data_IF_596606733169
#
_entry.id   IF_596606733169
#
_cell.length_a   1.000
_cell.length_b   1.000
_cell.length_c   1.000
_cell.angle_alpha   90.00
_cell.angle_beta   90.00
_cell.angle_gamma   90.00
#
_symmetry.space_group_name_H-M   'P 1'
#
loop_
_entity.id
_entity.type
_entity.pdbx_description
1 polymer ?
#
# COMPACT_ATOMS: atom_id res chain seq x y z
N UNK A 1 -41.17 7.34 -3.78
CA UNK A 1 -39.93 7.12 -3.81
C UNK A 1 -39.13 6.90 -2.25
N UNK A 2 -39.60 7.99 -1.72
CA UNK A 2 -39.06 7.86 0.14
C UNK A 2 -39.54 7.20 1.17
N UNK A 3 -40.95 6.61 0.64
CA UNK A 3 -41.54 5.43 1.41
C UNK A 3 -41.32 4.31 1.57
N UNK A 4 -40.61 3.81 -0.28
CA UNK A 4 -40.34 2.60 -0.72
C UNK A 4 -38.76 2.00 0.24
N UNK A 5 -38.17 3.72 -0.30
CA UNK A 5 -36.77 3.04 0.30
C UNK A 5 -36.69 2.80 2.00
N UNK A 6 -37.65 3.57 2.24
CA UNK A 6 -37.85 3.43 4.02
C UNK A 6 -38.28 2.23 4.67
N UNK A 7 -39.56 1.18 3.74
CA UNK A 7 -39.95 0.69 4.24
C UNK A 7 -38.66 -0.74 4.12
N UNK A 8 -38.30 -0.22 2.43
CA UNK A 8 -37.24 -1.32 2.38
C UNK A 8 -35.84 -1.67 2.98
N UNK A 9 -35.70 0.07 3.93
CA UNK A 9 -34.97 -0.46 5.14
C UNK A 9 -35.06 -0.99 6.73
N UNK A 10 -36.31 -0.97 6.52
CA UNK A 10 -37.35 -1.49 7.44
C UNK A 10 -37.08 -3.12 7.50
N UNK A 11 -37.44 -3.66 6.38
CA UNK A 11 -37.47 -4.73 6.28
C UNK A 11 -36.19 -5.37 6.16
N UNK A 12 -35.01 -4.41 5.54
CA UNK A 12 -33.57 -5.12 6.25
C UNK A 12 -33.02 -5.14 7.29
N UNK A 13 -33.51 -4.24 8.27
CA UNK A 13 -33.64 -4.23 9.34
C UNK A 13 -33.83 -5.63 9.98
N UNK A 14 -34.98 -5.71 9.54
CA UNK A 14 -35.80 -6.95 10.11
C UNK A 14 -35.41 -8.37 10.35
N UNK A 15 -34.76 -8.44 8.87
CA UNK A 15 -34.56 -9.40 8.11
C UNK A 15 -33.76 -10.06 8.78
N UNK A 16 -33.86 -11.69 10.20
CA UNK A 16 -32.64 -12.31 10.32
C UNK A 16 -31.63 -12.46 9.58
N UNK A 17 -32.19 -13.07 7.91
CA UNK A 17 -31.67 -13.53 7.07
C UNK A 17 -30.53 -12.66 6.50
N UNK A 18 -30.81 -11.43 6.29
CA UNK A 18 -30.09 -10.20 5.69
C UNK A 18 -28.59 -10.26 6.60
N UNK A 19 -29.29 -9.73 7.88
CA UNK A 19 -28.15 -9.71 8.86
C UNK A 19 -26.97 -11.14 9.28
N UNK A 20 -27.54 -11.53 9.09
CA UNK A 20 -27.00 -13.25 8.98
C UNK A 20 -25.40 -13.22 7.97
N UNK A 21 -26.48 -12.82 6.83
CA UNK A 21 -25.42 -12.77 5.33
C UNK A 21 -24.27 -11.33 5.49
N UNK A 22 -24.90 -10.31 6.00
CA UNK A 22 -23.90 -9.32 6.06
C UNK A 22 -22.84 -9.29 7.10
N UNK A 23 -23.17 -10.41 8.26
CA UNK A 23 -22.93 -10.27 9.29
C UNK A 23 -21.13 -11.25 9.25
N UNK A 24 -21.77 -12.23 8.01
CA UNK A 24 -21.46 -13.90 7.76
C UNK A 24 -19.58 -12.79 6.91
N UNK A 25 -20.02 -12.48 5.86
CA UNK A 25 -19.64 -11.61 5.12
C UNK A 25 -18.26 -10.27 5.75
N UNK A 26 -18.96 -9.90 6.65
CA UNK A 26 -18.15 -8.68 7.33
C UNK A 26 -17.15 -9.39 8.11
N UNK A 27 -17.30 -10.61 8.69
CA UNK A 27 -16.66 -11.83 9.46
C UNK A 27 -15.36 -12.15 8.58
N UNK A 28 -15.92 -12.52 7.13
CA UNK A 28 -14.74 -13.21 6.53
C UNK A 28 -14.21 -12.39 5.96
N UNK A 29 -14.22 -11.21 5.51
CA UNK A 29 -13.55 -10.09 5.23
C UNK A 29 -12.58 -9.29 6.41
N UNK A 30 -13.37 -8.75 7.34
CA UNK A 30 -12.74 -7.92 8.29
C UNK A 30 -12.31 -8.23 9.63
N UNK A 31 -12.58 -9.67 9.98
CA UNK A 31 -12.13 -10.36 11.62
C UNK A 31 -11.36 -10.87 11.29
N UNK A 32 -9.94 -11.12 11.55
CA UNK A 32 -8.56 -11.88 11.86
C UNK A 32 -9.61 -12.66 12.56
N UNK A 33 -10.25 -13.12 14.00
CA UNK A 33 -10.07 -14.15 14.15
C UNK A 33 -11.02 -15.18 13.95
N UNK A 34 -11.82 -15.19 12.15
CA UNK A 34 -12.79 -16.08 12.19
C UNK A 34 -11.82 -17.03 10.89
N UNK A 35 -12.12 -18.34 11.81
CA UNK A 35 -11.35 -19.14 10.78
C UNK A 35 -11.16 -19.72 9.48
N UNK A 36 -12.52 -18.81 8.70
CA UNK A 36 -12.55 -19.33 7.56
C UNK A 36 -11.60 -17.89 6.50
N UNK A 37 -11.12 -16.68 7.00
CA UNK A 37 -11.07 -15.63 6.85
C UNK A 37 -9.10 -16.28 6.26
N UNK A 38 -8.58 -17.55 7.29
CA UNK A 38 -6.77 -16.75 6.01
C UNK A 38 -7.08 -18.34 5.27
N UNK A 39 -8.20 -19.01 4.74
CA UNK A 39 -8.47 -19.68 3.62
C UNK A 39 -8.85 -18.70 2.25
N UNK A 40 -9.79 -17.62 3.10
CA UNK A 40 -10.23 -16.67 1.52
C UNK A 40 -8.98 -15.37 1.55
N UNK A 41 -7.89 -15.26 3.07
CA UNK A 41 -7.02 -14.64 2.33
C UNK A 41 -5.95 -15.50 1.32
N UNK A 42 -5.63 -16.46 1.82
CA UNK A 42 -4.58 -16.98 1.05
C UNK A 42 -5.28 -17.48 -0.43
N UNK A 43 -6.30 -17.58 -0.79
CA UNK A 43 -6.95 -17.89 -2.26
C UNK A 43 -6.45 -16.41 -2.56
N UNK A 44 -7.14 -15.38 -2.15
CA UNK A 44 -7.31 -13.71 -2.62
C UNK A 44 -5.27 -13.45 -3.23
N UNK A 45 -4.37 -13.94 -2.41
CA UNK A 45 -3.07 -13.67 -2.45
C UNK A 45 -2.78 -14.83 -3.36
N UNK A 46 -3.53 -16.16 -3.30
CA UNK A 46 -2.94 -16.43 -5.08
C UNK A 46 -3.03 -16.20 -6.77
N UNK A 47 -4.50 -15.21 -6.27
CA UNK A 47 -4.86 -14.84 -7.06
C UNK A 47 -4.02 -13.64 -7.82
N UNK A 48 -3.93 -13.16 -6.89
CA UNK A 48 -2.84 -11.75 -6.89
C UNK A 48 -1.65 -11.76 -7.37
N UNK A 49 -0.77 -12.57 -7.14
CA UNK A 49 0.36 -13.11 -7.28
C UNK A 49 0.09 -13.91 -8.86
N UNK A 50 -0.84 -15.28 -8.86
CA UNK A 50 -1.10 -15.68 -10.36
C UNK A 50 -1.03 -14.54 -11.26
N UNK A 51 -2.43 -13.81 -11.10
CA UNK A 51 -2.61 -12.20 -12.41
C UNK A 51 -0.96 -11.51 -12.25
N UNK A 52 0.10 -11.24 -11.17
CA UNK A 52 1.17 -10.61 -11.49
C UNK A 52 2.11 -11.57 -12.50
N UNK A 53 2.17 -12.61 -11.92
CA UNK A 53 2.91 -13.63 -13.11
C UNK A 53 2.45 -13.87 -14.38
N UNK A 54 0.88 -14.12 -14.27
CA UNK A 54 0.50 -13.98 -15.61
C UNK A 54 1.06 -12.78 -16.59
N UNK A 55 0.81 -11.30 -15.79
CA UNK A 55 1.31 -9.79 -16.44
C UNK A 55 2.81 -10.05 -16.75
N UNK A 56 3.70 -10.53 -15.99
CA UNK A 56 5.51 -10.69 -16.68
C UNK A 56 5.32 -11.46 -17.09
N UNK A 57 4.67 -13.29 -17.51
CA UNK A 57 4.95 -14.17 -18.49
C UNK A 57 4.61 -13.66 -19.76
N UNK A 58 3.72 -12.90 -19.68
CA UNK A 58 3.02 -12.55 -21.17
C UNK A 58 3.81 -11.42 -21.70
N UNK A 59 4.98 -10.72 -21.06
CA UNK A 59 5.19 -9.89 -21.71
C UNK A 59 6.76 -10.69 -22.20
N UNK A 60 6.86 -12.24 -21.82
CA UNK A 60 8.29 -12.90 -22.58
C UNK A 60 7.68 -13.86 -23.34
N UNK A 61 6.71 -14.01 -23.16
CA UNK A 61 6.44 -16.04 -23.76
C UNK A 61 4.69 -14.97 -24.24
N UNK A 62 4.31 -16.14 -25.29
CA UNK A 62 3.13 -16.32 -26.01
C UNK A 62 2.68 -16.99 -25.15
N UNK A 63 1.74 -16.15 -24.03
CA UNK A 63 0.47 -17.41 -23.33
C UNK A 63 -1.15 -17.77 -24.21
N UNK A 64 -1.30 -19.03 -23.68
CA UNK A 64 -2.54 -19.10 -24.81
C UNK A 64 -3.09 -18.20 -23.86
N UNK A 65 -4.61 -17.87 -24.99
CA UNK A 65 -5.67 -17.02 -24.98
C UNK A 65 -6.50 -17.55 -23.77
N UNK A 66 -6.99 -18.41 -23.60
CA UNK A 66 -7.40 -19.06 -21.70
C UNK A 66 -7.45 -18.43 -20.77
N UNK A 67 -5.92 -18.25 -20.85
CA UNK A 67 -4.74 -18.06 -19.45
C UNK A 67 -4.94 -16.52 -19.26
N UNK A 68 -5.05 -15.60 -20.58
CA UNK A 68 -4.98 -13.93 -20.40
C UNK A 68 -6.62 -13.98 -19.85
N UNK A 69 -7.61 -14.38 -20.80
CA UNK A 69 -8.69 -14.34 -20.78
C UNK A 69 -9.59 -14.54 -19.20
N UNK A 70 -8.41 -16.29 -18.57
CA UNK A 70 -8.88 -16.02 -17.09
C UNK A 70 -7.96 -15.06 -16.47
N UNK A 71 -7.37 -14.43 -16.50
CA UNK A 71 -6.81 -13.17 -15.68
C UNK A 71 -7.48 -11.90 -16.24
N UNK A 72 -8.48 -12.18 -16.88
CA UNK A 72 -8.90 -10.86 -17.66
C UNK A 72 -10.29 -10.15 -17.04
N UNK A 73 -10.89 -11.98 -17.18
CA UNK A 73 -12.57 -11.92 -16.86
C UNK A 73 -12.58 -12.43 -15.22
N UNK A 74 -12.08 -13.14 -14.84
CA UNK A 74 -12.35 -14.58 -13.84
C UNK A 74 -11.76 -13.36 -13.15
N UNK A 75 -10.34 -13.45 -12.80
CA UNK A 75 -9.67 -12.94 -11.60
C UNK A 75 -10.13 -11.15 -11.26
N UNK A 76 -10.57 -10.63 -12.49
CA UNK A 76 -10.89 -8.91 -11.95
C UNK A 76 -12.38 -9.03 -11.67
N UNK A 77 -13.35 -10.09 -12.05
CA UNK A 77 -14.14 -10.43 -11.73
C UNK A 77 -14.45 -10.29 -9.83
N UNK A 78 -13.71 -11.59 -10.07
CA UNK A 78 -13.67 -11.95 -8.38
C UNK A 78 -13.09 -10.19 -7.62
N UNK A 79 -11.86 -10.02 -7.82
CA UNK A 79 -11.51 -8.52 -7.44
C UNK A 79 -12.53 -7.45 -7.24
N UNK A 80 -13.22 -7.12 -8.47
CA UNK A 80 -14.77 -6.32 -8.34
C UNK A 80 -15.58 -6.52 -7.34
N UNK A 81 -16.16 -8.05 -7.36
CA UNK A 81 -17.04 -8.47 -6.69
C UNK A 81 -16.44 -7.99 -4.75
N UNK A 82 -15.33 -8.69 -4.87
CA UNK A 82 -14.44 -8.15 -3.28
C UNK A 82 -14.77 -7.16 -3.00
N UNK A 83 -14.68 -5.55 -3.90
CA UNK A 83 -14.34 -4.52 -3.68
C UNK A 83 -15.91 -3.85 -2.91
N UNK A 84 -16.81 -4.48 -4.42
CA UNK A 84 -18.37 -3.98 -3.87
C UNK A 84 -19.00 -5.04 -2.67
N UNK A 85 -18.35 -5.86 -2.07
CA UNK A 85 -19.05 -6.66 -0.44
C UNK A 85 -18.08 -5.38 0.17
N UNK A 86 -16.79 -4.83 0.75
CA UNK A 86 -16.60 -4.50 1.50
C UNK A 86 -16.70 -2.93 1.16
N UNK A 87 -17.24 -2.33 -0.19
CA UNK A 87 -18.19 -1.06 -0.62
C UNK A 87 -19.73 -1.19 0.51
N UNK A 88 -20.53 -2.75 0.39
CA UNK A 88 -21.49 -2.64 1.10
C UNK A 88 -21.46 -2.77 2.68
N UNK A 89 -19.90 -3.62 3.22
CA UNK A 89 -20.00 -3.97 4.66
C UNK A 89 -19.70 -2.45 5.29
N UNK A 90 -18.97 -2.16 4.63
CA UNK A 90 -18.22 -0.36 5.20
C UNK A 90 -19.53 0.08 6.07
N UNK A 91 -20.59 0.32 5.75
CA UNK A 91 -21.33 1.43 6.60
C UNK A 91 -22.72 0.52 6.20
N UNK A 92 -23.83 0.34 7.68
CA UNK A 92 -25.27 -0.10 7.80
C UNK A 92 -26.33 1.09 6.98
N UNK A 93 -26.42 1.17 5.98
CA UNK A 93 -27.30 1.99 5.11
C UNK A 93 -28.60 2.26 6.08
N UNK A 94 -29.05 0.89 5.90
CA UNK A 94 -30.55 1.01 6.83
C UNK A 94 -30.99 1.08 7.85
N UNK A 95 -30.05 1.59 8.73
CA UNK A 95 -29.73 2.16 10.40
C UNK A 95 -29.98 3.58 10.16
N UNK A 96 -28.98 3.94 9.31
CA UNK A 96 -28.92 5.63 9.18
C UNK A 96 -30.30 6.12 8.42
N UNK A 97 -30.74 5.41 7.33
CA UNK A 97 -32.23 5.75 6.86
C UNK A 97 -33.25 5.31 7.76
N UNK A 98 -33.38 4.52 9.09
CA UNK A 98 -34.11 4.46 10.48
C UNK A 98 -33.80 5.87 11.34
N UNK A 99 -32.74 6.42 11.41
CA UNK A 99 -32.32 6.83 12.53
C UNK A 99 -32.82 8.66 11.56
N UNK A 100 -32.66 8.85 10.60
CA UNK A 100 -32.83 10.19 9.84
C UNK A 100 -34.78 10.22 9.53
N UNK A 101 -35.43 8.99 9.42
CA UNK A 101 -37.01 9.26 9.77
C UNK A 101 -37.46 9.64 11.29
N UNK A 102 -36.55 9.47 12.32
CA UNK A 102 -36.90 9.87 13.91
C UNK A 102 -36.56 11.52 13.53
N UNK A 103 -35.91 12.18 12.64
CA UNK A 103 -35.42 13.24 12.87
C UNK A 103 -36.22 14.22 11.85
N UNK A 104 -36.36 15.70 12.78
CA UNK A 104 -37.07 16.86 11.59
C UNK A 104 -36.44 17.17 9.95
N UNK A 105 -37.80 17.32 9.21
CA UNK A 105 -37.37 17.58 7.93
C UNK A 105 -36.06 18.09 7.53
N UNK A 106 -35.89 19.61 8.03
CA UNK A 106 -34.32 19.86 7.83
C UNK A 106 -33.27 19.35 8.36
N UNK A 107 -33.33 17.97 9.44
CA UNK A 107 -31.78 17.48 9.85
C UNK A 107 -32.00 16.44 8.84
N UNK A 108 -33.16 15.60 8.12
CA UNK A 108 -33.12 14.79 6.78
C UNK A 108 -32.06 14.83 6.05
N UNK A 109 -31.63 16.01 5.36
CA UNK A 109 -30.88 16.42 4.14
C UNK A 109 -29.78 16.32 4.97
N UNK A 110 -29.51 16.99 6.01
CA UNK A 110 -28.27 16.61 6.68
C UNK A 110 -27.56 14.95 6.59
N UNK A 111 -28.42 14.25 7.66
CA UNK A 111 -28.00 12.81 7.52
C UNK A 111 -27.81 12.37 6.23
N UNK A 112 -28.88 12.65 5.25
CA UNK A 112 -28.38 12.09 3.55
C UNK A 112 -27.12 12.17 3.37
N UNK A 113 -26.86 13.47 3.35
CA UNK A 113 -25.41 14.10 3.18
C UNK A 113 -24.42 13.49 4.16
N UNK A 114 -24.53 13.05 5.23
CA UNK A 114 -23.47 12.61 6.21
C UNK A 114 -23.14 11.36 5.50
N UNK A 115 -24.36 10.50 5.43
CA UNK A 115 -24.06 9.32 4.82
C UNK A 115 -23.35 9.15 3.51
N UNK A 116 -23.35 9.90 2.44
CA UNK A 116 -22.67 10.08 1.64
C UNK A 116 -21.62 10.33 1.82
N UNK A 117 -21.28 11.07 2.71
CA UNK A 117 -19.87 11.50 3.22
C UNK A 117 -18.85 10.20 3.66
N UNK A 118 -19.37 9.89 4.31
CA UNK A 118 -18.97 8.02 5.15
C UNK A 118 -18.49 7.56 3.66
N UNK A 119 -19.25 6.96 3.00
CA UNK A 119 -19.41 6.52 2.09
C UNK A 119 -18.10 6.79 0.84
N UNK A 120 -18.40 8.15 0.75
CA UNK A 120 -17.28 9.09 0.06
C UNK A 120 -16.24 8.84 0.25
N UNK A 121 -15.67 9.00 1.78
CA UNK A 121 -14.37 8.68 3.00
C UNK A 121 -13.98 7.94 2.37
N UNK A 122 -14.69 6.25 2.44
CA UNK A 122 -14.31 4.95 2.37
C UNK A 122 -13.53 5.01 1.08
N UNK A 123 -14.51 5.55 -0.46
CA UNK A 123 -13.77 5.69 -1.70
C UNK A 123 -12.84 6.06 -1.82
N UNK A 124 -12.95 6.86 -0.91
CA UNK A 124 -11.43 7.96 -1.08
C UNK A 124 -10.08 7.48 -0.30
N UNK A 125 -10.80 6.27 0.64
CA UNK A 125 -9.42 5.54 1.52
C UNK A 125 -8.61 5.22 -0.22
N UNK A 126 -7.00 5.42 0.63
CA UNK A 126 -6.14 4.59 -0.30
C UNK A 126 -6.16 2.98 -0.27
N UNK A 127 -6.41 2.27 0.49
CA UNK A 127 -7.19 1.08 0.52
C UNK A 127 -7.99 0.99 -0.33
N UNK A 128 -9.59 1.30 -0.91
CA UNK A 128 -10.72 1.31 -1.47
C UNK A 128 -9.87 1.61 -3.07
N UNK A 129 -9.05 2.57 -3.24
CA UNK A 129 -8.59 3.57 -4.20
C UNK A 129 -7.78 2.42 -5.15
N UNK A 130 -6.70 1.64 -4.04
CA UNK A 130 -6.19 0.32 -4.83
C UNK A 130 -6.68 -0.66 -5.43
N UNK A 131 -7.93 -0.91 -4.81
CA UNK A 131 -8.80 -2.21 -4.99
C UNK A 131 -9.30 -1.54 -6.35
N UNK A 132 -9.97 -0.74 -6.35
CA UNK A 132 -10.75 0.21 -7.29
C UNK A 132 -10.32 -0.01 -8.70
N UNK A 133 -8.36 0.75 -8.42
CA UNK A 133 -7.38 0.66 -9.88
C UNK A 133 -7.06 -0.70 -10.08
N UNK A 134 -7.00 -1.49 -9.01
CA UNK A 134 -6.50 -2.46 -9.72
C UNK A 134 -7.63 -4.00 -10.64
N UNK A 135 -8.73 -2.85 -10.40
CA UNK A 135 -9.80 -3.60 -11.13
C UNK A 135 -9.54 -3.26 -13.03
N UNK A 136 -8.96 -2.30 -13.58
CA UNK A 136 -8.32 -1.67 -14.57
C UNK A 136 -7.24 -3.06 -15.36
N UNK A 137 -7.60 -3.57 -16.52
CA UNK A 137 -6.73 -4.25 -16.65
C UNK A 137 -5.01 -3.23 -17.43
N UNK A 138 -5.17 -2.32 -17.27
CA UNK A 138 -4.15 -0.82 -17.40
C UNK A 138 -3.00 -1.09 -16.26
N UNK A 139 -3.56 -1.62 -15.18
CA UNK A 139 -2.76 -0.93 -13.96
C UNK A 139 -2.55 -2.78 -13.08
N UNK A 140 -2.07 -3.14 -13.89
CA UNK A 140 -2.31 -4.94 -13.30
C UNK A 140 -1.52 -4.56 -12.07
N UNK A 141 -0.41 -4.33 -12.40
CA UNK A 141 0.97 -4.01 -11.49
C UNK A 141 0.30 -3.56 -10.25
N UNK A 142 -0.35 -2.63 -9.71
CA UNK A 142 -1.22 -2.07 -8.92
C UNK A 142 -1.88 -3.24 -7.69
N UNK A 143 -2.55 -4.40 -8.32
CA UNK A 143 -2.80 -5.71 -7.78
C UNK A 143 -1.92 -6.06 -6.82
N UNK A 144 -0.51 -5.71 -6.83
CA UNK A 144 0.28 -5.91 -5.94
C UNK A 144 0.23 -5.35 -4.41
N UNK A 145 0.09 -4.18 -5.16
CA UNK A 145 -0.51 -3.54 -3.23
C UNK A 145 -1.59 -3.72 -2.65
N UNK A 146 -2.92 -4.45 -3.09
CA UNK A 146 -3.80 -4.81 -2.57
C UNK A 146 -3.37 -6.35 -1.38
N UNK A 147 -2.12 -6.88 -1.33
CA UNK A 147 -0.89 -7.64 -0.73
C UNK A 147 -1.73 -7.12 0.87
N UNK A 148 -1.44 -5.66 0.89
CA UNK A 148 -1.59 -5.18 2.88
C UNK A 148 -2.98 -5.10 3.26
N UNK A 149 -3.73 -6.13 2.39
CA UNK A 149 -5.13 -6.36 3.21
C UNK A 149 -5.31 -7.99 3.49
N UNK A 150 -4.30 -8.33 3.22
CA UNK A 150 -4.08 -10.06 4.24
C UNK A 150 -3.14 -9.44 4.89
N UNK A 151 -1.82 -9.03 4.94
CA UNK A 151 -1.22 -8.95 6.13
C UNK A 151 -1.45 -8.37 7.29
N UNK A 152 -1.71 -9.38 8.08
CA UNK A 152 -2.28 -9.41 9.42
C UNK A 152 -1.31 -8.97 10.58
N UNK A 153 -1.67 -7.84 10.67
CA UNK A 153 -0.14 -7.06 12.06
C UNK A 153 0.38 -5.94 11.57
N UNK A 154 0.31 -5.92 10.44
CA UNK A 154 1.13 -4.71 9.54
C UNK A 154 0.16 -3.57 10.00
N UNK A 155 -1.34 -2.72 10.34
CA UNK A 155 -1.49 -1.97 11.15
C UNK A 155 -1.00 -1.33 12.64
N UNK A 156 -0.49 -2.94 13.34
CA UNK A 156 0.24 -2.65 14.78
C UNK A 156 1.54 -2.22 14.01
N UNK A 157 2.19 -2.70 13.23
CA UNK A 157 3.44 -2.61 12.90
C UNK A 157 3.88 -0.93 12.13
N UNK A 158 2.98 -0.58 11.50
CA UNK A 158 2.71 0.35 11.05
C UNK A 158 2.26 1.64 11.76
N UNK A 159 2.09 1.38 12.99
CA UNK A 159 1.26 2.55 13.93
C UNK A 159 2.68 2.42 15.08
N UNK A 160 3.73 1.51 14.67
CA UNK A 160 4.97 1.53 15.49
C UNK A 160 5.59 2.35 14.96
N UNK A 161 6.23 2.13 13.47
CA UNK A 161 7.00 3.21 12.96
C UNK A 161 6.13 4.61 12.91
N UNK A 162 4.72 4.70 12.61
CA UNK A 162 4.29 5.98 12.88
C UNK A 162 5.01 6.74 14.39
N UNK A 163 4.91 5.83 15.33
CA UNK A 163 5.23 6.71 16.47
C UNK A 163 6.61 7.23 16.77
N UNK A 164 7.64 6.62 15.85
CA UNK A 164 8.83 6.89 15.45
C UNK A 164 9.31 7.37 14.45
N UNK A 165 8.16 8.42 13.74
CA UNK A 165 7.97 9.04 12.58
C UNK A 165 9.22 10.23 12.16
N UNK A 166 9.44 10.89 13.68
CA UNK A 166 10.39 11.83 13.97
C UNK A 166 11.52 11.21 13.09
N UNK A 167 12.12 10.48 13.75
CA UNK A 167 13.68 9.41 13.37
C UNK A 167 13.43 9.09 12.17
N UNK A 168 12.66 8.51 11.34
CA UNK A 168 12.47 7.87 10.30
C UNK A 168 12.74 9.62 9.29
N UNK A 169 11.98 10.72 9.95
CA UNK A 169 12.24 11.92 9.60
C UNK A 169 13.62 12.71 9.10
N UNK A 170 14.21 12.49 10.45
CA UNK A 170 15.53 13.20 10.55
C UNK A 170 16.59 11.82 9.41
N UNK A 171 16.39 10.29 9.68
CA UNK A 171 17.12 9.93 9.17
C UNK A 171 16.61 9.78 7.29
N UNK A 172 16.05 10.32 6.90
CA UNK A 172 15.32 10.99 5.62
C UNK A 172 16.38 12.17 5.05
N UNK A 173 16.59 12.87 6.09
CA UNK A 173 17.67 14.45 5.56
C UNK A 173 18.84 14.03 6.11
N UNK A 174 19.06 13.11 6.51
CA UNK A 174 20.90 12.93 6.91
C UNK A 174 20.62 12.20 5.62
N UNK A 175 20.07 10.82 5.34
CA UNK A 175 20.53 10.25 4.17
C UNK A 175 20.64 11.25 2.76
N UNK A 176 19.53 12.52 2.53
CA UNK A 176 19.74 13.12 1.77
C UNK A 176 21.16 13.68 2.06
N UNK A 177 21.49 14.61 2.79
CA UNK A 177 22.26 15.41 3.10
C UNK A 177 23.69 14.70 2.59
N UNK A 178 23.89 13.36 3.07
CA UNK A 178 24.74 12.17 2.77
C UNK A 178 25.18 12.06 1.08
N UNK A 179 23.69 11.75 0.75
CA UNK A 179 23.69 11.27 -0.73
C UNK A 179 24.24 12.78 -1.44
N UNK A 180 23.59 13.97 -1.23
CA UNK A 180 23.75 15.23 -1.96
C UNK A 180 24.98 15.77 -1.60
N UNK A 181 26.22 15.76 -0.77
CA UNK A 181 27.13 16.06 -0.50
C UNK A 181 28.24 15.38 -0.98
N UNK A 182 28.14 14.21 -0.57
CA UNK A 182 29.01 12.85 -1.10
C UNK A 182 28.79 12.95 -2.90
N UNK A 183 27.46 13.16 -3.59
CA UNK A 183 27.77 13.12 -5.05
C UNK A 183 28.13 14.43 -5.67
N UNK A 184 27.86 15.53 -5.28
CA UNK A 184 28.34 16.55 -5.33
C UNK A 184 30.00 16.60 -5.32
N UNK A 185 30.59 16.66 -3.78
CA UNK A 185 32.03 16.49 -4.24
C UNK A 185 32.26 15.53 -5.53
N UNK A 186 32.11 14.02 -5.45
CA UNK A 186 32.43 13.19 -6.38
C UNK A 186 32.10 14.05 -7.98
N UNK A 187 31.29 14.71 -8.19
CA UNK A 187 31.17 15.41 -9.30
C UNK A 187 32.18 16.11 -9.28
N UNK A 188 32.63 17.45 -8.25
CA UNK A 188 33.52 17.79 -8.98
C UNK A 188 34.86 17.87 -9.14
N UNK A 189 35.19 16.03 -8.71
CA UNK A 189 36.54 15.91 -8.51
C UNK A 189 36.44 14.60 -9.68
N UNK A 190 35.47 14.36 -10.17
CA UNK A 190 35.56 13.22 -11.62
C UNK A 190 34.81 13.62 -12.79
N UNK A 191 33.91 14.90 -12.68
CA UNK A 191 34.06 15.18 -13.96
C UNK A 191 34.56 15.71 -14.84
N UNK A 192 34.37 15.28 -16.17
CA UNK A 192 35.62 15.81 -17.63
C UNK A 192 36.52 14.44 -17.78
N UNK A 193 36.91 14.05 -16.29
CA UNK A 193 38.22 13.09 -16.11
C UNK A 193 37.31 11.65 -16.16
N UNK A 194 36.20 11.38 -15.46
CA UNK A 194 36.04 9.92 -15.57
C UNK A 194 34.76 9.91 -17.01
N UNK A 195 35.14 8.57 -17.74
CA UNK A 195 34.22 8.10 -18.59
C UNK A 195 33.29 7.82 -18.45
N UNK A 196 32.54 7.27 -17.06
CA UNK A 196 31.82 6.72 -16.79
C UNK A 196 30.52 7.63 -16.49
N UNK A 197 30.97 9.02 -15.77
CA UNK A 197 30.26 10.14 -15.18
C UNK A 197 29.37 11.35 -16.49
N UNK A 198 28.88 11.06 -16.56
CA UNK A 198 28.28 11.61 -17.86
C UNK A 198 27.13 12.96 -17.05
N UNK A 199 27.16 13.01 -16.03
CA UNK A 199 25.87 14.08 -15.98
C UNK A 199 25.90 14.31 -14.33
N UNK A 200 25.34 15.35 -13.63
CA UNK A 200 25.40 15.44 -12.03
C UNK A 200 24.47 14.36 -11.58
N UNK A 201 23.10 13.90 -12.34
CA UNK A 201 22.43 12.76 -11.65
C UNK A 201 23.03 11.42 -11.79
N UNK A 202 24.08 11.54 -12.36
CA UNK A 202 25.18 10.17 -12.68
C UNK A 202 25.90 9.61 -10.96
N UNK A 203 26.47 11.17 -10.92
CA UNK A 203 26.94 11.38 -9.11
C UNK A 203 26.20 11.20 -8.13
N UNK A 204 24.64 12.21 -8.15
CA UNK A 204 23.96 11.59 -6.96
C UNK A 204 23.14 9.84 -7.38
N UNK A 205 23.02 9.00 -8.53
CA UNK A 205 22.52 7.81 -8.30
C UNK A 205 24.44 7.32 -8.10
N UNK A 206 25.48 7.56 -7.60
CA UNK A 206 26.63 6.60 -7.96
C UNK A 206 26.65 7.32 -6.37
N UNK A 207 26.68 7.97 -5.28
CA UNK A 207 26.27 8.18 -4.07
C UNK A 207 25.18 7.38 -3.25
N UNK A 208 24.02 7.35 -3.91
CA UNK A 208 23.38 6.82 -3.40
C UNK A 208 23.23 4.87 -3.45
N UNK A 209 23.78 4.60 -4.67
CA UNK A 209 24.65 2.59 -5.08
C UNK A 209 25.26 2.58 -3.47
N UNK A 210 26.35 3.83 -3.59
CA UNK A 210 27.48 3.53 -2.71
C UNK A 210 27.33 3.44 -1.39
N UNK A 211 26.43 4.75 -0.77
CA UNK A 211 26.24 4.81 0.44
C UNK A 211 24.66 3.15 1.06
N UNK A 212 24.31 3.07 0.09
CA UNK A 212 22.91 1.91 0.17
C UNK A 212 23.93 0.05 0.70
N UNK A 213 25.45 0.30 0.13
CA UNK A 213 26.12 -0.71 -0.28
C UNK A 213 25.72 -1.60 -1.20
N UNK A 214 24.77 -0.92 -2.29
CA UNK A 214 24.87 -2.11 -3.66
C UNK A 214 25.58 -2.19 -4.45
N UNK A 215 26.40 -1.00 -4.72
CA UNK A 215 27.87 -1.05 -5.19
C UNK A 215 27.73 -1.71 -6.91
N UNK A 216 26.62 -1.70 -7.76
CA UNK A 216 26.97 -1.79 -8.91
C UNK A 216 28.02 -2.11 -9.86
N UNK A 217 29.16 -1.19 -9.27
CA UNK A 217 30.17 -0.76 -10.15
C UNK A 217 30.32 -0.04 -11.36
N UNK A 218 28.88 0.06 -12.07
CA UNK A 218 29.32 0.99 -12.89
C UNK A 218 29.87 2.50 -13.07
N UNK A 219 29.67 3.24 -12.33
CA UNK A 219 30.72 4.70 -12.10
C UNK A 219 31.13 4.27 -11.09
N UNK A 220 32.48 4.39 -11.00
CA UNK A 220 33.77 4.58 -9.79
C UNK A 220 34.60 5.51 -10.42
N UNK A 221 35.13 5.81 -8.83
CA UNK A 221 36.16 6.85 -8.62
C UNK A 221 37.46 6.19 -9.34
N UNK A 222 37.92 6.99 -10.31
CA UNK A 222 39.23 7.35 -11.40
C UNK A 222 40.19 7.52 -10.27
N UNK A 223 40.05 8.51 -10.12
CA UNK A 223 41.26 10.13 -9.23
C UNK A 223 41.25 9.30 -7.68
N UNK A 224 42.55 9.96 -7.07
CA UNK A 224 42.97 9.60 -6.02
C UNK A 224 42.01 10.49 -5.26
N UNK A 225 41.70 11.49 -5.45
CA UNK A 225 40.61 12.54 -4.14
C UNK A 225 38.98 11.34 -4.11
N UNK A 226 38.99 11.27 -5.45
CA UNK A 226 37.47 10.82 -5.73
C UNK A 226 37.60 9.28 -4.87
N UNK A 227 38.76 8.14 -4.51
CA UNK A 227 38.58 7.44 -3.92
C UNK A 227 38.48 7.86 -2.62
N UNK A 228 39.55 8.67 -2.03
CA UNK A 228 39.53 9.02 -0.52
C UNK A 228 37.82 9.70 -0.26
N UNK A 229 37.04 10.45 -0.90
CA UNK A 229 36.03 10.99 -0.74
C UNK A 229 34.86 9.64 -0.72
N UNK A 230 34.93 8.46 -1.35
CA UNK A 230 34.29 7.20 -1.87
C UNK A 230 34.36 6.33 -0.50
N UNK A 231 35.81 6.48 0.21
CA UNK A 231 36.19 5.87 1.68
C UNK A 231 35.56 6.20 2.48
N UNK A 232 35.02 7.44 2.99
CA UNK A 232 34.08 8.40 3.41
C UNK A 232 33.19 7.59 3.57
N UNK A 233 32.06 7.86 2.20
CA UNK A 233 30.95 7.95 1.72
C UNK A 233 30.32 6.40 2.09
N UNK A 234 31.53 5.43 2.12
CA UNK A 234 30.94 4.00 2.35
C UNK A 234 30.93 3.96 4.11
N UNK A 235 31.83 5.10 4.60
CA UNK A 235 31.38 4.49 6.31
C UNK A 235 30.68 5.18 6.42
N UNK A 236 30.54 5.95 5.97
CA UNK A 236 28.85 6.91 6.09
C UNK A 236 27.61 6.08 6.31
N UNK A 237 27.64 5.06 4.62
CA UNK A 237 26.73 4.21 4.41
C UNK A 237 26.22 3.05 5.29
N UNK A 238 27.45 2.67 6.15
CA UNK A 238 27.65 1.30 6.76
C UNK A 238 26.97 1.99 8.15
N UNK A 239 27.23 3.28 8.31
CA UNK A 239 26.45 3.87 9.40
C UNK A 239 24.69 4.09 9.69
N UNK A 240 24.37 4.91 8.08
CA UNK A 240 23.03 4.93 8.21
C UNK A 240 22.36 3.81 8.29
N UNK A 241 22.74 2.68 7.46
CA UNK A 241 22.23 1.23 7.19
C UNK A 241 22.07 0.79 9.38
N UNK A 242 22.79 1.06 9.66
CA UNK A 242 22.79 0.45 11.25
C UNK A 242 21.79 1.16 11.80
N UNK A 243 22.04 2.51 11.98
CA UNK A 243 20.95 3.49 12.27
C UNK A 243 19.56 3.57 12.01
N UNK A 244 19.29 3.35 10.46
CA UNK A 244 18.01 2.53 10.06
C UNK A 244 17.04 1.35 10.65
N UNK A 245 18.28 0.33 10.80
CA UNK A 245 17.95 -1.08 11.05
C UNK A 245 17.48 -0.61 12.91
N UNK A 246 18.73 -0.05 13.88
CA UNK A 246 18.15 0.52 14.79
C UNK A 246 16.85 1.12 15.53
N UNK A 247 16.54 2.12 14.49
CA UNK A 247 15.17 2.75 14.60
C UNK A 247 13.99 1.44 14.38
N UNK A 248 14.25 0.66 13.16
CA UNK A 248 13.37 -0.58 13.13
C UNK A 248 13.30 -1.35 14.30
N UNK A 249 14.39 -1.69 14.77
CA UNK A 249 14.03 -2.89 15.72
C UNK A 249 13.68 -2.00 17.03
N UNK A 250 14.09 -0.85 17.26
CA UNK A 250 13.30 -0.10 18.92
C UNK A 250 11.78 0.26 18.46
N UNK A 251 11.60 0.44 17.42
CA UNK A 251 9.99 0.12 16.56
C UNK A 251 9.31 -1.14 17.23
N UNK A 252 9.66 -1.74 16.99
CA UNK A 252 8.97 -2.95 17.05
C UNK A 252 9.46 -3.69 18.52
N UNK A 253 10.55 -3.71 19.11
CA UNK A 253 10.53 -4.22 20.55
C UNK A 253 10.12 -3.61 21.29
N UNK A 254 9.46 -1.94 21.53
CA UNK A 254 8.47 -1.59 22.08
C UNK A 254 7.07 -1.56 21.80
N UNK A 255 6.71 -2.61 20.74
CA UNK A 255 5.50 -3.50 20.34
C UNK A 255 5.24 -4.48 21.26
N UNK A 256 6.31 -5.47 21.03
CA UNK A 256 6.54 -6.87 22.11
C UNK A 256 6.27 -6.66 23.23
N UNK A 257 7.49 -5.45 23.83
CA UNK A 257 6.82 -5.22 25.46
C UNK A 257 5.35 -4.78 25.83
N UNK A 258 4.63 -4.20 24.67
CA UNK A 258 3.50 -3.57 25.16
C UNK A 258 2.15 -5.12 24.84
N UNK A 259 2.37 -6.03 24.43
CA UNK A 259 1.83 -7.71 24.67
C UNK A 259 1.66 -8.28 26.00
#
# INVERSE_FOLDING_TARGET
MHDFILKFSHMMDNSSKYQKTKSFFRSLLEDVNYPYKKYFDYFMIFLIIGSIAVLITSKTVELPRWLIDLDLYFVTTIFALEYLLRLWISHDIHKYVIAAEKQSKEKKSKYYWLLLKYKLRYMLSLPALIDLIAIFPKFRIIRLFKLYHYMHGTSSLFRALIKKRFEFIFLGYLLFGIVFSFGSIFYALEYGINGELHSYLDAIYWALVTVSTVGYGDISPITDLGKIISMFGIVFGIAMISFVTSVMVSAFSERFDEL
#
